data_IF_934042702392
#
_entry.id   IF_934042702392
#
_cell.length_a   1.000
_cell.length_b   1.000
_cell.length_c   1.000
_cell.angle_alpha   90.00
_cell.angle_beta   90.00
_cell.angle_gamma   90.00
#
_symmetry.space_group_name_H-M   'P 1'
#
loop_
_entity.id
_entity.type
_entity.pdbx_description
1 polymer ?
#
# COMPACT_ATOMS: atom_id res chain seq x y z
N UNK A 1 -6.76 22.84 -2.63
CA UNK A 1 -6.32 21.56 -3.04
C UNK A 1 -5.19 21.11 -2.57
N UNK A 2 -4.95 20.18 -1.79
CA UNK A 2 -3.94 19.65 -1.91
C UNK A 2 -3.51 18.94 -2.77
N UNK A 3 -2.75 19.22 -3.59
CA UNK A 3 -1.97 18.24 -5.01
C UNK A 3 -1.48 16.94 -4.63
N UNK A 4 -1.36 16.29 -5.59
CA UNK A 4 -0.51 15.00 -5.58
C UNK A 4 0.33 15.08 -4.95
N UNK A 5 1.55 15.36 -5.38
CA UNK A 5 2.16 15.87 -4.70
C UNK A 5 3.05 16.27 -2.71
N UNK A 6 1.88 17.07 -2.63
CA UNK A 6 1.66 17.47 -1.16
C UNK A 6 1.17 15.84 -0.40
N UNK A 7 0.20 15.55 -0.81
CA UNK A 7 -0.24 13.78 0.02
C UNK A 7 1.49 13.31 -0.12
N UNK A 8 2.47 13.09 -1.31
CA UNK A 8 3.64 12.17 -1.61
C UNK A 8 4.17 12.97 -0.48
N UNK A 9 4.46 14.20 -0.12
CA UNK A 9 5.43 14.87 1.04
C UNK A 9 5.00 14.70 1.89
N UNK A 10 3.75 14.18 2.83
CA UNK A 10 2.84 14.28 3.78
C UNK A 10 3.29 12.74 4.39
N UNK A 11 2.86 11.88 3.41
CA UNK A 11 3.38 10.45 3.52
C UNK A 11 4.74 10.49 3.72
N UNK A 12 5.82 11.11 3.39
CA UNK A 12 7.29 10.60 3.77
C UNK A 12 7.85 11.17 4.74
N UNK A 13 7.10 12.18 5.19
CA UNK A 13 7.22 12.92 6.60
C UNK A 13 6.76 12.22 7.54
N UNK A 14 5.95 10.86 7.18
CA UNK A 14 5.61 9.82 8.44
C UNK A 14 6.59 8.73 8.73
N UNK A 15 7.39 8.93 10.11
CA UNK A 15 7.60 8.50 10.83
C UNK A 15 7.97 6.46 10.68
N UNK A 16 9.03 5.37 9.64
CA UNK A 16 8.54 4.60 9.65
C UNK A 16 7.55 4.31 8.37
N UNK A 17 7.39 4.79 6.96
CA UNK A 17 6.66 4.78 6.47
C UNK A 17 6.86 4.00 5.16
N UNK A 18 7.97 4.10 5.25
CA UNK A 18 8.46 2.80 4.27
C UNK A 18 9.06 1.41 4.99
N UNK A 19 9.13 1.06 6.11
CA UNK A 19 9.32 0.32 6.83
C UNK A 19 8.28 -0.19 7.90
N UNK A 20 7.37 -0.70 7.09
CA UNK A 20 5.97 -1.26 7.94
C UNK A 20 4.78 -0.36 7.43
N UNK A 21 5.08 0.66 6.78
CA UNK A 21 4.15 1.62 6.59
C UNK A 21 3.56 1.63 4.88
N UNK A 22 4.42 1.10 3.99
CA UNK A 22 4.35 1.23 2.24
C UNK A 22 3.05 0.89 1.99
N UNK A 23 2.48 -0.52 2.96
CA UNK A 23 0.93 -0.30 2.08
C UNK A 23 -0.04 0.12 2.72
N UNK A 24 0.24 0.83 3.78
CA UNK A 24 -0.66 2.23 3.74
C UNK A 24 -0.13 3.22 2.94
N UNK A 25 0.59 3.99 3.04
CA UNK A 25 1.53 4.84 1.84
C UNK A 25 0.70 4.38 0.62
N UNK A 26 0.70 3.34 -0.10
CA UNK A 26 0.16 2.88 -1.51
C UNK A 26 -1.68 3.41 -1.47
N UNK A 27 -2.03 2.58 -0.09
CA UNK A 27 -3.27 2.86 -0.02
C UNK A 27 -4.34 4.23 0.09
N UNK A 28 -3.55 5.19 1.17
CA UNK A 28 -3.86 6.09 1.31
C UNK A 28 -3.52 7.08 -0.16
N UNK A 29 -2.58 6.84 -1.30
CA UNK A 29 -2.84 7.32 -2.08
C UNK A 29 -3.91 7.00 -3.02
N UNK A 30 -4.10 6.12 -3.12
CA UNK A 30 -5.30 5.38 -4.11
C UNK A 30 -6.54 5.89 -3.32
N UNK A 31 -6.89 6.03 -2.42
CA UNK A 31 -8.11 6.36 -1.79
C UNK A 31 -8.01 8.07 -1.85
N UNK A 32 -7.54 8.81 -1.97
CA UNK A 32 -7.10 10.22 -1.80
C UNK A 32 -7.45 10.30 -3.25
N UNK A 33 -6.51 9.67 -4.72
CA UNK A 33 -7.27 10.18 -5.69
C UNK A 33 -8.48 9.59 -6.01
N UNK A 34 -8.94 8.11 -5.35
CA UNK A 34 -10.04 7.94 -5.78
C UNK A 34 -11.42 8.69 -5.38
N UNK A 35 -11.32 9.05 -4.07
CA UNK A 35 -12.23 10.20 -3.55
C UNK A 35 -12.32 11.42 -4.34
N UNK A 36 -11.45 11.94 -4.93
CA UNK A 36 -11.81 13.07 -6.55
C UNK A 36 -11.22 12.87 -7.61
N UNK A 37 -12.11 11.32 -8.07
CA UNK A 37 -12.26 10.89 -9.02
C UNK A 37 -11.58 11.39 -10.02
N UNK A 38 -9.43 10.86 -9.49
CA UNK A 38 -8.40 11.68 -10.45
C UNK A 38 -7.81 9.86 -9.94
N UNK A 39 -8.47 8.51 -10.08
CA UNK A 39 -7.47 7.18 -10.85
C UNK A 39 -7.30 7.45 -12.51
N UNK A 40 -6.21 6.96 -12.60
CA UNK A 40 -6.22 6.56 -14.28
C UNK A 40 -7.00 5.21 -14.11
N UNK A 41 -6.80 4.15 -15.07
CA UNK A 41 -8.05 3.33 -16.00
C UNK A 41 -7.04 2.08 -15.14
N UNK A 42 -5.43 2.22 -15.30
CA UNK A 42 -4.94 1.03 -14.84
C UNK A 42 -4.38 1.58 -13.61
N UNK A 43 -4.99 2.20 -12.49
CA UNK A 43 -4.90 2.47 -11.26
C UNK A 43 -5.01 1.52 -10.18
N UNK A 44 -3.90 0.52 -9.39
CA UNK A 44 -4.24 0.07 -8.51
C UNK A 44 -3.26 -0.35 -7.43
N UNK A 45 -2.81 -0.91 -6.44
CA UNK A 45 -1.50 -0.86 -5.28
C UNK A 45 -1.03 -2.59 -5.95
N UNK A 46 0.63 -2.19 -6.07
CA UNK A 46 1.36 -3.50 -6.22
C UNK A 46 2.16 -3.65 -5.15
N UNK A 47 2.21 -4.92 -4.80
CA UNK A 47 2.98 -5.76 -4.17
C UNK A 47 4.70 -6.34 -4.70
N UNK A 48 5.42 -5.78 -4.08
CA UNK A 48 6.78 -6.15 -4.35
C UNK A 48 7.27 -7.31 -3.45
N UNK A 49 8.04 -8.10 -4.24
CA UNK A 49 8.34 -9.13 -3.64
C UNK A 49 10.13 -9.52 -4.11
N UNK A 50 11.43 -9.55 -2.96
CA UNK A 50 12.62 -9.59 -3.14
C UNK A 50 13.01 -11.35 -3.80
N UNK A 51 13.85 -11.84 -4.02
CA UNK A 51 14.31 -13.26 -4.02
C UNK A 51 13.39 -14.40 -3.11
N UNK A 52 13.44 -14.11 -1.82
CA UNK A 52 13.38 -14.72 -0.84
C UNK A 52 11.19 -15.53 -1.05
N UNK A 53 10.42 -14.14 -1.60
CA UNK A 53 9.29 -14.03 -1.88
C UNK A 53 8.62 -15.01 -0.29
N UNK A 54 9.10 -14.18 0.73
CA UNK A 54 8.22 -13.98 1.72
C UNK A 54 6.82 -13.63 2.13
N UNK A 55 5.85 -14.04 1.99
CA UNK A 55 4.68 -13.85 2.13
C UNK A 55 3.65 -13.88 0.25
N UNK A 56 5.02 -14.36 -0.71
CA UNK A 56 4.21 -13.91 -1.59
C UNK A 56 3.11 -14.84 -2.27
N UNK A 57 3.46 -16.44 -1.66
CA UNK A 57 2.15 -17.56 -1.62
C UNK A 57 1.24 -17.19 -1.04
N UNK A 58 1.26 -17.05 0.20
CA UNK A 58 -0.35 -16.11 0.71
C UNK A 58 -1.17 -15.36 -0.13
N UNK A 59 0.00 -14.05 -0.24
CA UNK A 59 -1.35 -13.25 -0.83
C UNK A 59 -1.55 -13.76 -2.76
N UNK A 60 -1.18 -14.02 -3.15
CA UNK A 60 -1.48 -14.58 -4.15
C UNK A 60 -2.85 -16.10 -4.24
N UNK A 61 -3.19 -16.80 -2.71
CA UNK A 61 -3.61 -17.89 -2.25
C UNK A 61 -4.78 -17.16 -2.27
N UNK A 62 -4.97 -16.00 -1.49
CA UNK A 62 -5.42 -14.78 -1.23
C UNK A 62 -6.58 -14.75 -2.56
N UNK A 63 -5.93 -13.88 -3.62
CA UNK A 63 -6.36 -13.71 -4.51
C UNK A 63 -7.03 -14.55 -5.63
N UNK A 64 -6.27 -15.13 -5.39
CA UNK A 64 -7.03 -16.59 -6.43
C UNK A 64 -8.34 -17.25 -5.46
N UNK A 65 -9.11 -16.72 -4.37
CA UNK A 65 -9.79 -17.25 -3.57
C UNK A 65 -9.19 -18.52 -2.54
N UNK A 66 -8.18 -19.02 -2.63
CA UNK A 66 -7.77 -20.15 -1.70
C UNK A 66 -7.55 -20.01 -0.50
N UNK A 67 -7.54 -18.79 -0.07
CA UNK A 67 -7.38 -18.49 1.19
C UNK A 67 -7.95 -17.18 1.67
N UNK A 68 -7.99 -17.23 3.24
CA UNK A 68 -8.71 -15.90 3.60
C UNK A 68 -7.45 -14.63 4.42
N UNK A 69 -6.34 -15.00 4.38
CA UNK A 69 -5.26 -14.69 4.91
C UNK A 69 -4.29 -13.78 4.04
N UNK A 70 -4.44 -12.79 4.46
CA UNK A 70 -3.48 -11.88 3.35
C UNK A 70 -2.43 -11.22 4.05
N UNK A 71 -0.97 -10.67 3.76
CA UNK A 71 -0.40 -9.76 5.13
C UNK A 71 0.72 -9.16 3.66
N UNK A 72 1.91 -8.67 4.84
CA UNK A 72 3.03 -8.08 4.26
C UNK A 72 4.08 -9.19 3.26
N UNK A 73 4.80 -8.26 2.92
CA UNK A 73 5.89 -8.09 1.39
C UNK A 73 6.81 -7.14 1.58
N UNK A 74 7.69 -7.42 0.59
CA UNK A 74 8.97 -6.12 0.87
C UNK A 74 8.73 -4.87 0.47
N UNK A 75 7.71 -4.83 -0.29
CA UNK A 75 7.31 -3.05 -0.12
C UNK A 75 6.33 -3.05 -0.95
N UNK A 76 5.69 -2.07 -0.84
CA UNK A 76 4.35 -1.69 -1.91
C UNK A 76 4.13 0.02 -2.35
N UNK A 77 3.91 -0.31 -3.57
CA UNK A 77 3.68 1.23 -4.55
C UNK A 77 2.33 1.65 -4.97
N UNK A 78 1.70 2.32 -5.26
CA UNK A 78 1.02 2.84 -5.90
C UNK A 78 1.25 2.32 -7.25
N UNK A 79 0.34 2.30 -8.53
CA UNK A 79 0.79 2.10 -9.63
C UNK A 79 -0.63 3.07 -10.20
N UNK A 80 -0.33 3.95 -11.62
CA UNK A 80 -1.18 4.93 -11.61
C UNK A 80 -0.24 5.73 -12.84
N UNK A 81 -1.45 6.12 -13.74
CA UNK A 81 -0.23 6.59 -15.19
C UNK A 81 0.42 6.00 -15.48
N UNK A 82 0.72 4.56 -15.52
CA UNK A 82 2.19 3.66 -16.33
C UNK A 82 3.11 3.81 -15.52
N UNK A 83 2.82 4.29 -13.99
CA UNK A 83 4.05 4.56 -13.56
C UNK A 83 3.78 4.50 -11.84
N UNK A 84 5.01 3.67 -10.94
CA UNK A 84 4.48 3.61 -9.25
C UNK A 84 5.15 4.42 -8.75
N UNK A 85 4.68 4.23 -7.26
CA UNK A 85 4.48 5.60 -6.68
C UNK A 85 4.71 4.79 -5.53
N UNK A 86 5.70 5.60 -4.35
CA UNK A 86 5.78 5.40 -3.24
C UNK A 86 5.64 6.51 -1.97
N UNK A 87 6.38 6.86 -1.18
CA UNK A 87 6.05 8.13 -0.61
C UNK A 87 6.66 8.82 -0.65
N UNK A 88 7.86 8.69 -1.83
CA UNK A 88 9.46 9.17 -1.51
C UNK A 88 9.12 10.00 -3.29
N UNK A 89 8.29 9.24 -3.57
CA UNK A 89 7.94 9.72 -5.08
C UNK A 89 7.65 8.95 -6.70
N UNK A 90 7.69 9.29 -7.50
CA UNK A 90 8.12 8.12 -8.68
C UNK A 90 9.20 6.90 -8.55
N UNK A 91 8.57 5.44 -8.30
CA UNK A 91 9.73 4.37 -8.46
C UNK A 91 10.40 3.90 -9.79
N UNK A 92 11.86 3.90 -9.97
CA UNK A 92 12.36 3.35 -11.33
C UNK A 92 11.84 1.87 -11.20
N UNK A 93 11.72 0.81 -12.33
CA UNK A 93 11.10 0.02 -13.05
C UNK A 93 11.25 -1.40 -11.96
N UNK A 94 12.60 -1.53 -11.20
CA UNK A 94 13.10 -2.48 -10.09
C UNK A 94 12.71 -2.23 -8.78
N UNK A 95 12.43 -0.45 -7.98
CA UNK A 95 12.24 -0.31 -7.31
C UNK A 95 13.12 0.40 -6.48
N UNK A 96 14.41 -0.81 -6.59
CA UNK A 96 15.78 -0.11 -6.25
C UNK A 96 15.72 -1.02 -5.06
N UNK A 97 14.72 -2.10 -4.45
CA UNK A 97 14.54 -2.69 -3.33
C UNK A 97 15.24 -4.12 -3.30
N UNK A 98 16.01 -5.00 -4.46
CA UNK A 98 16.05 -6.25 -4.84
C UNK A 98 14.90 -6.70 -5.12
N UNK A 99 13.49 -5.70 -5.78
CA UNK A 99 12.55 -6.59 -5.90
C UNK A 99 12.51 -7.07 -7.45
N UNK A 100 12.10 -8.14 -7.65
CA UNK A 100 12.30 -8.85 -8.74
C UNK A 100 10.47 -8.97 -9.48
N UNK A 101 9.63 -9.62 -8.28
CA UNK A 101 8.25 -10.08 -8.14
C UNK A 101 7.52 -9.32 -8.04
N UNK A 102 6.25 -9.43 -8.70
CA UNK A 102 5.33 -8.16 -8.19
C UNK A 102 4.14 -8.67 -8.25
N UNK A 103 2.95 -8.43 -7.54
CA UNK A 103 1.91 -9.03 -7.70
C UNK A 103 0.81 -7.64 -7.70
N UNK A 104 0.35 -7.10 -9.31
CA UNK A 104 -0.77 -6.47 -9.55
C UNK A 104 -2.07 -6.96 -8.66
N UNK A 105 -2.21 -6.07 -7.84
CA UNK A 105 -3.76 -6.20 -6.81
C UNK A 105 -4.92 -6.06 -8.09
N UNK A 106 -6.14 -7.01 -8.44
CA UNK A 106 -7.10 -6.90 -9.40
C UNK A 106 -7.54 -5.79 -8.30
N UNK A 107 -8.36 -4.84 -9.12
CA UNK A 107 -9.55 -3.46 -8.86
C UNK A 107 -10.63 -4.42 -7.90
N UNK A 108 -11.27 -5.68 -8.26
CA UNK A 108 -12.60 -5.86 -7.86
C UNK A 108 -12.05 -6.89 -6.35
N UNK A 109 -10.92 -6.88 -6.18
CA UNK A 109 -9.90 -7.44 -4.86
C UNK A 109 -9.48 -6.06 -4.37
N UNK A 110 -9.31 -4.86 -4.46
CA UNK A 110 -8.30 -4.37 -4.09
C UNK A 110 -8.61 -4.03 -2.41
N UNK A 111 -9.66 -3.38 -2.33
CA UNK A 111 -10.27 -3.13 -1.26
C UNK A 111 -10.26 -4.22 0.00
N UNK A 112 -10.87 -5.28 -0.22
CA UNK A 112 -10.74 -6.37 0.58
C UNK A 112 -9.16 -7.02 0.81
N UNK A 113 -8.54 -7.13 0.08
CA UNK A 113 -7.29 -7.61 -0.09
C UNK A 113 -6.57 -6.21 0.50
N UNK A 114 -6.24 -5.21 0.56
CA UNK A 114 -6.01 -4.30 1.25
C UNK A 114 -6.47 -3.94 2.83
N UNK A 115 -8.28 -4.44 3.28
CA UNK A 115 -8.72 -4.80 4.32
C UNK A 115 -7.85 -5.67 5.15
N UNK A 116 -7.50 -7.00 4.77
CA UNK A 116 -6.96 -8.10 5.53
C UNK A 116 -5.45 -7.85 5.47
N UNK A 117 -4.91 -7.50 4.20
CA UNK A 117 -3.57 -7.80 4.60
C UNK A 117 -2.64 -7.00 5.44
N UNK A 118 -3.50 -5.60 5.83
CA UNK A 118 -2.90 -4.47 6.74
C UNK A 118 -3.28 -4.48 8.11
N UNK A 119 -4.04 -5.15 8.56
CA UNK A 119 -4.55 -6.04 9.47
C UNK A 119 -2.83 -7.32 9.88
N UNK A 120 -2.71 -7.54 8.78
CA UNK A 120 -1.38 -9.01 9.68
C UNK A 120 0.19 -8.49 10.27
N UNK A 121 0.50 -9.55 10.19
CA UNK A 121 1.85 -8.97 10.54
C UNK A 121 2.64 -8.34 9.52
N UNK A 122 3.36 -7.09 9.98
CA UNK A 122 4.26 -6.56 8.82
C UNK A 122 4.88 -5.63 9.92
N UNK A 123 5.99 -5.56 9.50
CA UNK A 123 7.11 -4.63 10.33
C UNK A 123 6.63 -3.75 11.78
N UNK A 124 6.72 -3.94 12.77
CA UNK A 124 6.44 -3.03 14.02
C UNK A 124 6.77 -1.66 13.92
N UNK A 125 8.50 -1.61 13.47
CA UNK A 125 8.84 -0.37 13.67
C UNK A 125 7.92 0.81 12.82
N UNK A 126 6.97 0.40 11.93
CA UNK A 126 5.59 1.49 11.92
C UNK A 126 4.46 1.70 13.05
N UNK A 127 4.70 3.03 13.86
CA UNK A 127 3.49 2.74 14.66
C UNK A 127 2.34 2.99 14.17
N UNK A 128 1.46 1.70 13.84
CA UNK A 128 0.19 2.24 13.55
C UNK A 128 -1.30 2.93 13.85
N UNK A 129 -1.11 2.57 15.19
CA UNK A 129 -1.97 3.67 16.28
C UNK A 129 -1.81 4.66 16.52
N UNK A 130 -0.40 5.25 16.53
CA UNK A 130 -0.07 7.03 16.19
C UNK A 130 -0.35 7.05 14.65
N UNK A 131 0.01 6.26 13.79
CA UNK A 131 0.20 7.28 12.46
C UNK A 131 -0.88 7.43 11.67
N UNK A 132 -1.47 5.85 11.65
CA UNK A 132 -2.70 5.50 10.66
C UNK A 132 -4.07 6.67 11.08
N UNK A 133 -4.55 7.08 12.12
CA UNK A 133 -5.45 8.05 12.64
C UNK A 133 -5.00 9.24 11.95
N UNK A 134 -3.71 9.44 12.23
CA UNK A 134 -3.14 11.17 11.61
C UNK A 134 -3.29 11.10 9.84
N UNK A 135 -3.04 10.07 9.37
CA UNK A 135 -2.99 10.08 7.69
C UNK A 135 -4.57 9.92 7.23
N UNK A 136 -5.55 9.37 7.89
CA UNK A 136 -6.87 9.73 8.06
C UNK A 136 -7.40 10.39 7.66
N UNK A 137 -7.41 11.32 9.05
CA UNK A 137 -7.83 12.75 9.28
C UNK A 137 -6.63 13.62 8.58
N UNK A 138 -5.49 13.21 7.84
CA UNK A 138 -4.51 14.07 6.95
C UNK A 138 -5.24 14.37 5.78
N UNK A 139 -5.55 13.10 5.35
CA UNK A 139 -6.07 13.25 3.66
C UNK A 139 -7.46 12.85 3.34
N UNK A 140 -8.18 12.85 4.70
CA UNK A 140 -9.59 12.85 4.73
C UNK A 140 -9.99 11.26 3.99
N UNK A 141 -9.53 10.78 4.22
CA UNK A 141 -9.51 8.87 3.57
C UNK A 141 -10.14 7.77 4.54
N UNK A 142 -10.87 7.14 4.82
CA UNK A 142 -10.80 5.62 5.90
C UNK A 142 -10.76 4.71 4.97
N UNK A 143 -9.46 3.81 6.01
CA UNK A 143 -9.02 2.25 5.45
C UNK A 143 -10.15 1.84 5.92
N UNK A 144 -11.09 1.88 6.07
CA UNK A 144 -12.23 0.49 6.48
C UNK A 144 -11.95 -0.06 7.13
N UNK A 145 -10.43 -0.28 8.13
CA UNK A 145 -9.85 -1.00 9.09
C UNK A 145 -10.30 -1.04 10.52
N UNK A 146 -10.81 -2.32 11.12
CA UNK A 146 -11.34 -1.67 12.51
C UNK A 146 -10.74 -2.30 13.74
N UNK A 147 -9.37 -2.59 13.43
CA UNK A 147 -8.38 -3.01 14.43
C UNK A 147 -7.13 -3.74 13.74
N UNK A 148 -6.13 -3.00 14.12
CA UNK A 148 -4.05 -3.46 13.56
C UNK A 148 -3.91 -4.66 14.78
N UNK A 149 -3.21 -5.64 13.87
CA UNK A 149 -2.40 -6.79 14.95
C UNK A 149 -0.96 -6.15 14.91
N UNK A 150 -0.25 -5.88 15.99
CA UNK A 150 1.07 -6.10 15.99
C UNK A 150 1.93 -6.99 15.98
#
# INVERSE_FOLDING_TARGET
MENFQAVLDYLASVRNINYGGCGFSAYAMYLWLEKRGMLSKDATVVYGYDSTLCGYKRNVDFLNGNSNVAGACDHVALFNEGKFFDSSGELEADWGYGINTFIFVPIDKLHKFMEVSLQGSWNSSFERDKYVPKIQKKLEIDFGIKKYQN
#
